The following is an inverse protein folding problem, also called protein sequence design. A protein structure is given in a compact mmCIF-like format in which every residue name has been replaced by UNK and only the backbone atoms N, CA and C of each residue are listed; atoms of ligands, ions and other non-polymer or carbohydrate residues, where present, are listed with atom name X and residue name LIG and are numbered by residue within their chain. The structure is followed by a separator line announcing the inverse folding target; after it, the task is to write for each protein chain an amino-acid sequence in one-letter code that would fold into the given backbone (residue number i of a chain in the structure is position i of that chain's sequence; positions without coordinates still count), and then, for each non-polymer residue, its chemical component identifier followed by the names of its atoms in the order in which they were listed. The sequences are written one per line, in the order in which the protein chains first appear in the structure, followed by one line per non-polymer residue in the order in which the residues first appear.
data_IF_311571770010
#
_entry.id   IF_311571770010
#
_cell.length_a   1.000
_cell.length_b   1.000
_cell.length_c   1.000
_cell.angle_alpha   90.00
_cell.angle_beta   90.00
_cell.angle_gamma   90.00
#
_symmetry.space_group_name_H-M   'P 1'
#
loop_
_entity.id
_entity.type
_entity.pdbx_description
1 polymer ?
#
# COMPACT_ATOMS: atom_id res chain seq x y z
N UNK A 1 -4.18 -8.98 4.08
CA UNK A 1 -4.90 -8.20 2.53
C UNK A 1 -4.07 -8.72 1.67
N UNK A 2 -4.72 -9.32 0.00
CA UNK A 2 -3.90 -9.42 -0.95
C UNK A 2 -3.09 -8.33 -1.54
N UNK A 3 -2.69 -8.32 -2.04
CA UNK A 3 -1.28 -7.37 -2.75
C UNK A 3 -1.08 -8.11 -4.25
N UNK A 4 -1.59 -6.31 -4.93
CA UNK A 4 -1.50 -6.88 -6.35
C UNK A 4 -0.65 -6.03 -6.92
N UNK A 5 0.50 -6.29 -7.71
CA UNK A 5 1.56 -5.42 -8.37
C UNK A 5 1.27 -4.88 -9.77
N UNK A 6 1.04 -3.66 -9.92
CA UNK A 6 0.84 -2.66 -10.92
C UNK A 6 2.08 -2.91 -12.61
N UNK A 7 3.27 -3.46 -11.95
CA UNK A 7 3.90 -4.52 -13.38
C UNK A 7 5.25 -5.47 -12.61
N UNK A 8 5.20 -6.11 -13.69
CA UNK A 8 6.23 -6.98 -13.28
C UNK A 8 7.69 -6.96 -12.64
N UNK A 9 8.10 -5.64 -12.69
CA UNK A 9 9.11 -5.28 -12.37
C UNK A 9 9.11 -4.82 -11.26
N UNK A 10 7.63 -4.60 -10.38
CA UNK A 10 7.57 -4.34 -9.21
C UNK A 10 7.64 -5.45 -8.42
N UNK A 11 6.93 -6.55 -8.79
CA UNK A 11 6.67 -7.51 -8.74
C UNK A 11 8.07 -8.05 -8.03
N UNK A 12 8.61 -8.14 -9.28
CA UNK A 12 10.33 -9.02 -8.97
C UNK A 12 10.97 -8.25 -7.73
N UNK A 13 11.08 -7.07 -7.50
CA UNK A 13 11.70 -6.18 -6.68
C UNK A 13 11.23 -6.51 -5.01
N UNK A 14 9.49 -7.01 -5.44
CA UNK A 14 9.28 -7.28 -3.86
C UNK A 14 9.33 -8.75 -3.59
N UNK A 15 9.58 -9.47 -4.79
CA UNK A 15 9.83 -10.66 -4.06
C UNK A 15 11.38 -11.07 -4.09
N UNK A 16 12.28 -10.69 -4.43
CA UNK A 16 13.69 -10.88 -4.61
C UNK A 16 14.73 -9.98 -4.13
N UNK A 17 14.74 -10.51 -3.08
CA UNK A 17 15.54 -9.45 -1.85
C UNK A 17 17.02 -8.78 -2.36
N UNK A 18 17.83 -9.80 -3.34
CA UNK A 18 19.02 -8.65 -3.86
C UNK A 18 18.35 -7.87 -5.14
N UNK A 19 17.31 -8.10 -5.46
CA UNK A 19 16.81 -6.82 -6.85
C UNK A 19 16.21 -5.70 -6.19
N UNK A 20 15.30 -6.22 -4.89
CA UNK A 20 14.71 -5.34 -3.89
C UNK A 20 15.96 -4.29 -3.65
N UNK A 21 17.33 -4.61 -2.93
CA UNK A 21 18.50 -4.07 -2.63
C UNK A 21 18.94 -3.35 -3.30
N UNK A 22 19.26 -3.85 -4.52
CA UNK A 22 19.71 -3.29 -5.89
C UNK A 22 19.09 -1.94 -6.46
N UNK A 23 17.85 -2.50 -5.99
CA UNK A 23 16.95 -0.68 -7.41
C UNK A 23 16.35 -0.34 -6.36
N UNK A 24 16.51 -0.10 -4.80
CA UNK A 24 16.30 0.70 -3.91
C UNK A 24 17.50 1.24 -3.06
N UNK A 25 18.37 0.41 -2.75
CA UNK A 25 19.23 0.54 -1.40
C UNK A 25 18.60 0.01 -0.38
N UNK A 26 19.58 0.14 0.96
CA UNK A 26 19.21 -1.02 1.59
C UNK A 26 18.16 -0.08 2.92
N UNK A 27 18.33 0.82 3.03
CA UNK A 27 17.16 1.65 3.94
C UNK A 27 15.49 1.50 3.48
N UNK A 28 15.65 1.96 1.92
CA UNK A 28 14.29 2.41 1.57
C UNK A 28 13.79 0.43 1.26
N UNK A 29 14.60 -0.68 0.80
CA UNK A 29 14.17 -1.73 0.13
C UNK A 29 13.99 -2.61 2.12
N UNK A 30 14.48 -1.93 3.16
CA UNK A 30 13.95 -2.78 4.38
C UNK A 30 12.53 -1.71 4.71
N UNK A 31 12.13 -0.74 4.69
CA UNK A 31 10.99 -0.13 4.70
C UNK A 31 10.24 -0.35 3.78
N UNK A 32 10.23 -0.28 2.43
CA UNK A 32 9.30 -1.30 1.62
C UNK A 32 9.18 -2.67 1.94
N UNK A 33 9.59 -3.27 2.31
CA UNK A 33 9.67 -4.93 2.79
C UNK A 33 8.57 -4.81 3.77
N UNK A 34 8.91 -4.16 5.24
CA UNK A 34 8.15 -3.86 6.12
C UNK A 34 6.86 -3.18 5.96
N UNK A 35 6.64 -2.16 4.84
CA UNK A 35 5.62 -1.63 4.72
C UNK A 35 4.42 -3.09 4.13
N UNK A 36 5.25 -3.76 3.36
CA UNK A 36 4.18 -4.91 2.34
C UNK A 36 3.86 -5.96 3.49
N UNK A 37 4.67 -6.22 4.42
CA UNK A 37 4.52 -7.21 6.00
C UNK A 37 3.33 -6.89 5.95
N UNK A 38 3.32 -4.95 6.43
CA UNK A 38 2.26 -4.93 7.31
C UNK A 38 0.67 -4.85 6.42
N UNK A 39 0.65 -4.68 5.15
CA UNK A 39 -0.12 -4.88 4.27
C UNK A 39 -1.01 -5.93 4.24
N UNK A 40 0.30 -7.37 4.11
CA UNK A 40 -0.39 -8.67 4.02
C UNK A 40 -1.23 -9.21 5.47
N UNK A 41 -0.48 -8.59 6.59
CA UNK A 41 -1.03 -8.90 7.82
C UNK A 41 -2.23 -8.22 8.18
N UNK A 42 -2.47 -7.21 7.49
CA UNK A 42 -3.91 -6.84 7.87
C UNK A 42 -5.08 -7.55 7.54
N UNK A 43 -6.24 -7.39 8.18
CA UNK A 43 -7.35 -8.09 7.72
C UNK A 43 -7.92 -6.87 6.54
N UNK A 44 -7.78 -6.13 6.80
CA UNK A 44 -8.61 -4.88 5.73
C UNK A 44 -7.83 -4.05 5.47
N UNK A 45 -8.36 -3.02 4.63
CA UNK A 45 -7.80 -1.61 4.95
C UNK A 45 -8.02 -0.49 5.27
N UNK A 46 -8.76 -0.67 6.03
CA UNK A 46 -9.02 0.24 7.24
C UNK A 46 -8.29 0.07 8.59
N UNK A 47 -8.00 -1.23 8.63
CA UNK A 47 -6.76 -1.61 9.69
C UNK A 47 -5.24 -1.04 9.88
N UNK A 48 -4.82 -1.09 8.48
CA UNK A 48 -3.73 -0.71 8.14
C UNK A 48 -3.24 1.09 8.78
N UNK A 49 -4.46 1.88 9.07
CA UNK A 49 -4.63 3.13 9.08
C UNK A 49 -3.93 3.60 10.55
N UNK A 50 -3.96 2.63 11.45
CA UNK A 50 -3.57 2.74 12.78
C UNK A 50 -2.16 2.03 12.74
N UNK A 51 -1.41 1.34 11.97
CA UNK A 51 -0.24 1.00 11.97
C UNK A 51 1.36 2.04 11.85
N UNK A 52 2.55 1.63 12.22
CA UNK A 52 3.31 3.02 12.03
C UNK A 52 3.53 2.79 10.46
N UNK A 53 4.27 3.86 9.98
CA UNK A 53 3.97 4.24 8.77
C UNK A 53 3.59 5.13 8.06
N UNK A 54 2.50 5.86 8.62
CA UNK A 54 1.76 6.53 8.35
C UNK A 54 1.26 6.67 7.18
N UNK A 55 0.20 5.61 7.18
CA UNK A 55 -1.00 4.78 5.96
C UNK A 55 -2.43 5.98 6.13
N UNK A 56 -2.18 7.01 5.46
CA UNK A 56 -3.38 7.76 4.82
C UNK A 56 -3.82 7.87 3.33
N UNK A 57 -4.87 8.24 3.36
CA UNK A 57 -6.08 8.12 2.13
C UNK A 57 -5.27 9.56 1.72
N UNK A 58 -5.56 9.72 0.59
CA UNK A 58 -5.05 11.13 -0.45
C UNK A 58 -6.41 11.49 -0.66
N UNK A 59 -6.12 12.76 -1.17
CA UNK A 59 -7.13 13.73 -1.34
C UNK A 59 -7.18 14.26 -3.22
N UNK A 60 -8.33 14.99 -3.14
CA UNK A 60 -7.88 15.70 -4.68
C UNK A 60 -7.87 14.47 -5.80
N UNK A 61 -7.08 14.43 -6.87
CA UNK A 61 -7.22 14.11 -7.98
C UNK A 61 -6.40 12.57 -7.63
N UNK A 62 -6.04 12.36 -6.29
CA UNK A 62 -5.46 10.98 -6.11
C UNK A 62 -6.76 10.22 -5.15
N UNK A 63 -7.81 10.74 -4.94
CA UNK A 63 -8.47 10.67 -4.35
C UNK A 63 -9.03 8.76 -4.23
N UNK A 64 -9.08 8.23 -3.24
CA UNK A 64 -9.78 6.64 -3.58
C UNK A 64 -8.24 5.98 -3.25
N UNK A 65 -6.83 7.18 -3.39
CA UNK A 65 -5.39 5.77 -3.40
C UNK A 65 -4.82 5.84 -1.81
N UNK A 66 -4.48 5.59 -1.46
CA UNK A 66 -3.73 5.76 -0.11
C UNK A 66 -1.71 5.94 0.20
N UNK A 67 -1.07 6.02 0.80
CA UNK A 67 0.20 6.07 1.05
C UNK A 67 0.69 6.05 2.50
N UNK A 68 2.13 5.08 2.43
CA UNK A 68 2.78 5.58 3.28
C UNK A 68 3.79 5.57 3.16
N UNK A 69 4.99 5.70 4.64
CA UNK A 69 5.98 6.29 4.08
C UNK A 69 7.21 5.41 3.82
N UNK A 70 7.97 5.68 3.47
CA UNK A 70 9.33 5.08 3.30
C UNK A 70 10.61 6.36 3.73
N UNK A 71 11.63 5.99 3.26
CA UNK A 71 12.74 7.00 3.74
C UNK A 71 12.56 9.03 2.67
N UNK A 72 12.41 9.70 3.53
CA UNK A 72 12.03 10.81 3.05
C UNK A 72 13.13 11.30 1.56
N UNK A 73 12.11 11.42 -0.18
CA UNK A 73 10.78 12.17 -0.02
C UNK A 73 9.81 11.13 -0.08
N UNK A 74 10.61 9.64 0.05
CA UNK A 74 9.75 8.87 -0.73
C UNK A 74 8.68 8.06 0.22
N UNK A 75 7.47 7.80 -1.12
CA UNK A 75 6.45 6.99 -0.22
C UNK A 75 5.55 5.63 -1.24
N UNK A 76 5.69 4.81 -0.51
CA UNK A 76 4.60 3.94 -1.30
C UNK A 76 3.32 4.10 -1.16
N UNK A 77 2.41 4.24 -2.60
CA UNK A 77 0.94 4.90 -3.21
C UNK A 77 1.03 3.50 -3.54
N UNK A 78 -0.56 3.16 -2.96
CA UNK A 78 -1.53 1.68 -3.10
C UNK A 78 -2.79 2.33 -3.03
N UNK A 79 -3.86 1.22 -4.08
CA UNK A 79 -5.03 1.90 -4.23
C UNK A 79 -5.83 0.24 -3.78
N UNK A 80 -7.70 0.68 -3.42
CA UNK A 80 -8.06 -0.63 -3.23
C UNK A 80 -7.88 -1.51 -4.88
N UNK A 81 -7.70 -3.00 -4.48
CA UNK A 81 -7.87 -4.00 -6.10
C UNK A 81 -9.63 -3.47 -6.60
N UNK A 82 -10.40 -3.81 -5.16
CA UNK A 82 -11.83 -3.81 -5.96
C UNK A 82 -11.93 -2.12 -6.39
N UNK A 83 -12.69 -2.28 -7.82
CA UNK A 83 -13.24 -0.85 -8.40
C UNK A 83 -14.56 -1.59 -8.95
N UNK A 84 -15.82 -0.49 -8.83
CA UNK A 84 -15.43 0.23 -7.98
C UNK A 84 -15.07 -0.09 -6.45
N UNK A 85 -15.00 1.53 -5.77
CA UNK A 85 -14.55 0.91 -4.41
C UNK A 85 -15.94 1.00 -3.82
N UNK A 86 -16.22 0.04 -2.41
CA UNK A 86 -17.31 0.25 -2.31
C UNK A 86 -17.41 1.62 -1.35
N UNK A 87 -19.27 2.17 -1.25
CA UNK A 87 -18.88 3.22 -0.77
C UNK A 87 -20.60 2.94 -0.27
N UNK A 88 -20.52 4.11 1.30
CA UNK A 88 -21.94 3.76 1.98
C UNK A 88 -23.04 4.97 1.42
N UNK A 89 -24.24 5.08 2.10
CA UNK A 89 -25.19 5.46 1.32
C UNK A 89 -25.39 6.65 1.27
N UNK A 90 -23.91 7.60 2.23
CA UNK A 90 -23.05 9.07 1.91
C UNK A 90 -22.58 9.15 0.80
N UNK A 91 -22.16 8.05 0.15
CA UNK A 91 -21.20 8.20 -0.45
C UNK A 91 -19.72 7.96 -0.62
N UNK A 92 -19.50 7.87 0.96
CA UNK A 92 -18.08 7.78 1.66
C UNK A 92 -18.00 6.25 1.14
N UNK A 93 -16.10 6.09 1.12
CA UNK A 93 -15.86 5.20 0.81
C UNK A 93 -15.64 3.80 2.37
N UNK A 94 -15.59 2.61 1.84
CA UNK A 94 -16.44 1.61 2.99
C UNK A 94 -14.56 0.85 2.94
N UNK A 95 -13.67 1.76 3.69
CA UNK A 95 -12.35 0.99 3.57
C UNK A 95 -11.83 -0.90 4.42
N UNK A 96 -13.21 -0.59 5.43
CA UNK A 96 -13.11 -2.20 6.21
C UNK A 96 -14.15 -3.18 4.99
N UNK A 97 -14.35 -2.94 4.05
CA UNK A 97 -14.53 -3.91 2.78
C UNK A 97 -13.60 -4.46 2.14
N UNK A 98 -12.67 -3.62 2.11
CA UNK A 98 -11.13 -3.59 1.11
C UNK A 98 -10.22 -5.04 1.66
N UNK A 99 -10.27 -5.56 0.78
CA UNK A 99 -9.49 -7.02 1.58
C UNK A 99 -8.42 -7.31 0.32
N UNK A 100 -8.27 -6.29 -0.61
CA UNK A 100 -6.75 -6.49 -1.61
C UNK A 100 -6.73 -4.99 -2.06
N UNK A 101 -5.31 -4.57 -2.31
CA UNK A 101 -4.63 -3.75 -2.68
C UNK A 101 -3.77 -3.74 -3.91
#
# INVERSE_FOLDING_TARGET
MDIFFQSKKLEKIASDPRKCLKELGQTRAELFQKRLRDLYRADTLEDVRYLPGRYHELSENRKGQWACDLDQPYRLIFEPHEDPIPTDENGKYVWIEIKGV
#
